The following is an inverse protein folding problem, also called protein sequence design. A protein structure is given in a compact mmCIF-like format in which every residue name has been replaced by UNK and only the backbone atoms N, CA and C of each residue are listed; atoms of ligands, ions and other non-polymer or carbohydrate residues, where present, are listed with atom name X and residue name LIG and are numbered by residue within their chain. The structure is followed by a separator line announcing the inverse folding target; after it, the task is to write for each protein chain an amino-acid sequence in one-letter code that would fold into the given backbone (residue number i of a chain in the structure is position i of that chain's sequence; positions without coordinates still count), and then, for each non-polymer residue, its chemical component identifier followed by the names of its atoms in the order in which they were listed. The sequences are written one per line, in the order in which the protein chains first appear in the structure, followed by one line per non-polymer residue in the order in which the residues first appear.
data_IF_057270849986
#
_entry.id   IF_057270849986
#
_cell.length_a   1.000
_cell.length_b   1.000
_cell.length_c   1.000
_cell.angle_alpha   90.00
_cell.angle_beta   90.00
_cell.angle_gamma   90.00
#
_symmetry.space_group_name_H-M   'P 1'
#
loop_
_entity.id
_entity.type
_entity.pdbx_description
1 polymer ?
#
# COMPACT_ATOMS: atom_id res chain seq x y z
N UNK A 1 40.10 84.90 -35.32
CA UNK A 1 40.72 83.56 -35.15
C UNK A 1 39.61 82.68 -34.87
N UNK A 2 39.30 81.29 -35.27
CA UNK A 2 38.53 80.39 -35.24
C UNK A 2 36.95 80.37 -34.30
N UNK A 3 36.42 80.23 -35.45
CA UNK A 3 34.93 80.21 -35.33
C UNK A 3 34.18 78.49 -34.99
N UNK A 4 34.77 77.91 -33.55
CA UNK A 4 34.63 76.36 -33.59
C UNK A 4 32.84 75.75 -33.91
N UNK A 5 33.36 74.95 -34.79
CA UNK A 5 32.22 74.14 -35.47
C UNK A 5 31.35 73.20 -34.11
N UNK A 6 30.20 73.66 -33.86
CA UNK A 6 29.93 72.77 -32.73
C UNK A 6 28.30 71.53 -33.36
N UNK A 7 28.62 70.81 -33.60
CA UNK A 7 27.75 69.57 -34.06
C UNK A 7 26.76 69.61 -33.00
N UNK A 8 25.57 69.62 -33.62
CA UNK A 8 24.14 69.75 -32.47
C UNK A 8 23.59 69.15 -33.14
N UNK A 9 23.32 68.19 -31.76
CA UNK A 9 22.54 66.85 -32.46
C UNK A 9 20.97 67.36 -32.29
N UNK A 10 19.86 67.54 -32.97
CA UNK A 10 18.98 68.14 -33.52
C UNK A 10 17.73 67.06 -32.44
N UNK A 11 17.55 65.97 -33.16
CA UNK A 11 16.70 64.43 -32.43
C UNK A 11 16.82 63.71 -32.70
N UNK A 12 17.24 62.87 -31.34
CA UNK A 12 17.14 61.49 -31.62
C UNK A 12 15.48 60.78 -31.67
N UNK A 13 15.63 60.00 -32.66
CA UNK A 13 14.10 59.06 -32.36
C UNK A 13 14.46 57.36 -32.20
N UNK A 14 14.18 57.32 -31.24
CA UNK A 14 14.69 55.74 -30.48
C UNK A 14 13.50 54.86 -30.16
N UNK A 15 13.27 54.06 -31.71
CA UNK A 15 12.29 53.05 -31.92
C UNK A 15 11.87 51.62 -30.92
N UNK A 16 12.07 51.04 -29.95
CA UNK A 16 12.27 50.29 -29.08
C UNK A 16 11.37 49.05 -29.36
N UNK A 17 10.96 47.70 -30.01
CA UNK A 17 10.52 47.05 -30.05
C UNK A 17 10.78 45.45 -29.16
N UNK A 18 10.31 45.64 -27.96
CA UNK A 18 10.21 44.50 -27.21
C UNK A 18 9.25 43.18 -27.31
N UNK A 19 9.61 42.49 -26.78
CA UNK A 19 8.52 41.37 -27.01
C UNK A 19 9.27 40.51 -25.50
N UNK A 20 8.46 40.24 -24.56
CA UNK A 20 8.50 39.56 -23.55
C UNK A 20 9.89 39.51 -22.59
N UNK A 21 9.96 41.29 -22.85
CA UNK A 21 11.83 41.64 -22.02
C UNK A 21 12.62 41.62 -22.23
N UNK A 22 12.86 40.99 -23.77
CA UNK A 22 14.10 41.42 -24.45
C UNK A 22 13.68 42.41 -25.68
N UNK A 23 15.29 42.75 -26.19
CA UNK A 23 15.12 43.90 -27.27
C UNK A 23 15.65 43.23 -28.10
N UNK A 24 14.53 43.32 -29.02
CA UNK A 24 14.71 42.25 -30.54
C UNK A 24 15.75 42.95 -31.54
N UNK A 25 15.19 44.29 -31.95
CA UNK A 25 15.91 45.47 -32.30
C UNK A 25 15.75 46.78 -31.52
N UNK A 26 16.44 47.23 -32.14
CA UNK A 26 17.31 49.04 -31.96
C UNK A 26 17.32 50.01 -33.29
N UNK A 27 16.37 50.48 -33.22
CA UNK A 27 16.54 52.25 -34.87
C UNK A 27 16.88 52.70 -33.94
N UNK A 28 18.05 53.52 -34.36
CA UNK A 28 18.66 55.19 -33.79
C UNK A 28 18.50 55.62 -35.23
N UNK A 29 17.47 56.68 -35.43
CA UNK A 29 17.90 57.37 -36.47
C UNK A 29 18.24 58.80 -36.21
N UNK A 30 19.62 59.24 -36.51
CA UNK A 30 20.02 60.19 -36.11
C UNK A 30 19.56 61.19 -37.28
N UNK A 31 18.97 62.34 -36.75
CA UNK A 31 19.26 63.83 -37.98
C UNK A 31 20.14 64.53 -38.04
N UNK A 32 20.83 64.50 -38.60
CA UNK A 32 22.44 65.40 -38.75
C UNK A 32 21.98 66.21 -39.86
N UNK A 33 21.49 67.30 -38.83
CA UNK A 33 21.63 68.97 -40.14
C UNK A 33 23.02 69.46 -39.69
N UNK A 34 23.79 69.45 -41.10
CA UNK A 34 25.14 69.88 -40.99
C UNK A 34 24.55 71.73 -41.65
N UNK A 35 24.79 72.53 -40.78
CA UNK A 35 24.65 73.90 -41.29
C UNK A 35 25.56 74.74 -42.15
N UNK A 36 25.44 73.40 -43.40
CA UNK A 36 26.13 74.29 -44.27
C UNK A 36 25.29 73.92 -45.68
N UNK A 37 24.47 75.00 -46.26
CA UNK A 37 24.37 74.31 -48.16
C UNK A 37 22.86 73.81 -48.42
N UNK A 38 21.73 74.48 -48.87
CA UNK A 38 20.52 74.14 -49.61
C UNK A 38 20.37 73.03 -49.96
N UNK A 39 21.89 72.16 -51.12
CA UNK A 39 21.57 71.60 -52.17
C UNK A 39 21.37 70.09 -51.29
N UNK A 40 21.93 69.85 -49.79
CA UNK A 40 22.13 68.67 -48.79
C UNK A 40 21.16 67.72 -48.53
N UNK A 41 19.96 68.70 -48.49
CA UNK A 41 18.55 68.21 -47.40
C UNK A 41 17.87 67.22 -47.94
N UNK A 42 17.86 66.74 -48.83
CA UNK A 42 17.08 65.69 -50.25
C UNK A 42 17.73 64.55 -49.99
N UNK A 43 19.00 64.22 -50.64
CA UNK A 43 19.62 63.09 -50.33
C UNK A 43 19.81 62.51 -49.04
N UNK A 44 19.99 63.37 -47.68
CA UNK A 44 19.76 62.31 -46.55
C UNK A 44 18.60 61.69 -46.59
N UNK A 45 17.40 62.51 -46.50
CA UNK A 45 15.90 62.15 -46.50
C UNK A 45 15.33 60.34 -47.32
N UNK A 46 16.43 60.28 -48.68
CA UNK A 46 16.62 59.04 -49.62
C UNK A 46 16.74 57.79 -48.97
N UNK A 47 18.04 58.64 -47.98
CA UNK A 47 19.26 57.57 -47.67
C UNK A 47 18.47 57.00 -46.56
N UNK A 48 17.98 58.00 -45.85
CA UNK A 48 16.80 57.12 -44.56
C UNK A 48 15.85 55.86 -45.14
N UNK A 49 14.86 56.85 -45.63
CA UNK A 49 14.13 55.70 -45.88
C UNK A 49 14.46 54.52 -46.84
N UNK A 50 15.06 54.54 -47.61
CA UNK A 50 15.87 53.24 -47.62
C UNK A 50 16.46 52.32 -46.56
N UNK A 51 17.42 52.98 -45.99
CA UNK A 51 17.87 51.79 -44.89
C UNK A 51 16.37 51.70 -43.87
N UNK A 52 15.32 52.60 -43.70
CA UNK A 52 14.08 52.34 -43.14
C UNK A 52 13.53 51.03 -43.55
N UNK A 53 13.58 51.01 -45.03
CA UNK A 53 12.40 50.25 -45.85
C UNK A 53 13.63 48.77 -45.80
N UNK A 54 14.54 48.64 -45.68
CA UNK A 54 15.80 47.59 -45.55
C UNK A 54 15.69 46.84 -44.36
N UNK A 55 15.49 47.62 -43.11
CA UNK A 55 15.57 47.10 -41.85
C UNK A 55 13.69 46.71 -41.78
N UNK A 56 13.00 47.07 -42.61
CA UNK A 56 11.60 46.43 -41.97
C UNK A 56 11.66 44.81 -42.96
N UNK A 57 12.03 45.40 -44.26
CA UNK A 57 12.06 43.69 -44.91
C UNK A 57 12.91 42.94 -44.11
N UNK A 58 14.12 43.25 -43.39
CA UNK A 58 14.90 42.07 -42.70
C UNK A 58 14.37 41.60 -41.61
N UNK A 59 13.65 42.28 -41.02
CA UNK A 59 12.35 42.57 -39.91
C UNK A 59 11.28 41.24 -39.89
N UNK A 60 10.85 41.72 -41.14
CA UNK A 60 9.87 41.08 -41.79
C UNK A 60 10.29 39.23 -41.96
N UNK A 61 11.63 38.89 -42.99
CA UNK A 61 11.95 38.19 -43.23
C UNK A 61 12.69 37.32 -41.55
N UNK A 62 13.19 37.86 -40.37
CA UNK A 62 13.66 37.32 -39.31
C UNK A 62 12.35 36.95 -38.71
N UNK A 63 11.31 37.44 -38.81
CA UNK A 63 10.10 37.05 -38.43
C UNK A 63 9.29 35.53 -38.89
N UNK A 64 9.33 35.65 -40.46
CA UNK A 64 9.37 34.93 -40.95
C UNK A 64 9.64 33.09 -40.67
N UNK A 65 11.04 33.46 -40.68
CA UNK A 65 12.14 32.88 -40.34
C UNK A 65 12.27 31.87 -38.88
N UNK A 66 12.04 32.73 -38.02
CA UNK A 66 11.49 32.28 -36.35
C UNK A 66 9.83 31.51 -36.19
N UNK A 67 9.37 32.16 -36.82
CA UNK A 67 7.79 31.64 -36.88
C UNK A 67 7.88 30.28 -37.38
N UNK A 68 8.59 29.91 -38.57
CA UNK A 68 8.57 28.88 -39.34
C UNK A 68 9.16 27.99 -38.60
N UNK A 69 10.69 28.04 -38.17
CA UNK A 69 11.23 26.97 -37.77
C UNK A 69 11.28 26.91 -35.86
N UNK A 70 10.95 27.50 -35.23
CA UNK A 70 11.09 27.79 -34.23
C UNK A 70 9.21 27.58 -33.61
N UNK A 71 8.16 29.14 -33.61
CA UNK A 71 7.09 29.47 -33.24
C UNK A 71 6.14 28.19 -33.62
N UNK A 72 5.73 27.68 -34.74
CA UNK A 72 4.61 26.89 -35.13
C UNK A 72 5.11 25.53 -34.86
N UNK A 73 5.99 24.44 -34.63
CA UNK A 73 6.87 23.86 -34.49
C UNK A 73 6.53 23.28 -32.96
N UNK A 74 6.86 24.51 -32.21
CA UNK A 74 6.60 24.41 -30.94
C UNK A 74 5.05 24.23 -30.27
N UNK A 75 4.65 25.35 -31.59
CA UNK A 75 2.83 25.13 -30.86
C UNK A 75 2.22 24.20 -31.97
N UNK A 76 2.68 23.05 -32.10
CA UNK A 76 2.35 21.81 -32.66
C UNK A 76 2.41 20.84 -31.51
N UNK A 77 3.33 20.91 -30.81
CA UNK A 77 4.05 20.13 -30.06
C UNK A 77 2.95 19.85 -28.72
N UNK A 78 2.88 21.28 -28.46
CA UNK A 78 2.38 21.70 -27.12
C UNK A 78 0.73 21.45 -27.51
N UNK A 79 0.31 21.27 -28.13
CA UNK A 79 -1.21 20.91 -28.82
C UNK A 79 -1.50 19.50 -29.02
N UNK A 80 -0.31 18.79 -29.61
CA UNK A 80 0.10 17.33 -29.39
C UNK A 80 0.46 17.01 -27.87
N UNK A 81 0.58 17.34 -26.86
CA UNK A 81 0.68 17.15 -25.44
C UNK A 81 -0.31 17.13 -24.97
N UNK A 82 -1.60 18.04 -25.39
CA UNK A 82 -2.72 18.21 -24.66
C UNK A 82 -3.31 17.15 -24.98
N UNK A 83 -3.60 16.50 -26.23
CA UNK A 83 -4.14 15.38 -26.73
C UNK A 83 -4.25 14.41 -26.01
N UNK A 84 -2.17 14.55 -25.27
CA UNK A 84 -1.78 12.97 -24.80
C UNK A 84 -2.40 12.63 -23.50
N UNK A 85 -3.11 13.96 -23.07
CA UNK A 85 -3.81 13.90 -21.53
C UNK A 85 -5.40 13.31 -21.78
N UNK A 86 -6.10 13.79 -22.91
CA UNK A 86 -7.53 13.17 -23.62
C UNK A 86 -7.61 12.13 -23.84
N UNK A 87 -6.53 11.58 -24.73
CA UNK A 87 -6.84 10.16 -25.50
C UNK A 87 -5.76 9.47 -24.96
N UNK A 88 -6.15 8.09 -24.47
CA UNK A 88 -5.47 7.39 -23.34
C UNK A 88 -4.96 5.82 -24.23
N UNK A 89 -5.23 6.22 -26.08
CA UNK A 89 -6.07 4.37 -26.16
C UNK A 89 -4.80 4.03 -27.33
N UNK A 90 -4.18 5.56 -28.12
CA UNK A 90 -3.38 5.61 -29.21
C UNK A 90 -2.04 5.60 -29.11
N UNK A 91 -1.21 5.08 -30.24
CA UNK A 91 0.09 5.27 -30.19
C UNK A 91 0.25 6.59 -30.28
N UNK A 92 0.52 7.17 -29.26
CA UNK A 92 0.66 8.81 -29.34
C UNK A 92 2.05 9.05 -29.24
N UNK A 93 2.86 9.32 -30.69
CA UNK A 93 4.36 9.76 -30.82
C UNK A 93 4.03 10.97 -31.67
N UNK A 94 5.34 12.24 -30.54
CA UNK A 94 5.35 13.71 -31.36
C UNK A 94 5.49 13.36 -32.75
N UNK A 95 4.59 14.05 -33.70
CA UNK A 95 5.44 14.01 -35.12
C UNK A 95 6.90 14.68 -35.38
N UNK A 96 7.71 14.35 -35.48
CA UNK A 96 9.04 15.12 -35.38
C UNK A 96 9.30 15.80 -36.85
N UNK A 97 9.16 17.15 -36.99
CA UNK A 97 9.73 17.93 -38.20
C UNK A 97 10.77 18.65 -37.95
N UNK A 98 12.01 18.97 -39.25
CA UNK A 98 12.64 19.19 -39.09
C UNK A 98 14.03 18.33 -39.31
N UNK A 99 15.40 19.13 -38.76
CA UNK A 99 17.14 18.44 -38.62
C UNK A 99 17.59 19.38 -37.59
N UNK A 100 16.83 20.21 -36.81
CA UNK A 100 17.23 21.46 -35.81
C UNK A 100 17.37 20.67 -34.28
N UNK A 101 17.65 21.77 -33.12
CA UNK A 101 17.47 21.34 -32.20
C UNK A 101 15.77 21.29 -31.25
N UNK A 102 15.24 21.63 -31.82
CA UNK A 102 13.51 21.25 -31.50
C UNK A 102 13.19 20.15 -32.21
N UNK A 103 13.56 19.50 -33.76
CA UNK A 103 13.36 18.05 -33.64
C UNK A 103 13.53 17.19 -33.01
N UNK A 104 15.40 17.35 -32.30
CA UNK A 104 15.89 16.21 -31.58
C UNK A 104 15.26 16.40 -29.63
N UNK A 105 14.32 17.67 -29.27
CA UNK A 105 13.43 17.73 -28.61
C UNK A 105 11.96 17.19 -28.22
N UNK A 106 11.72 16.93 -29.40
CA UNK A 106 10.41 15.66 -30.10
C UNK A 106 10.67 14.83 -30.15
N UNK A 107 12.14 14.29 -30.70
CA UNK A 107 12.73 12.65 -30.70
C UNK A 107 13.14 12.47 -29.03
N UNK A 108 13.93 13.10 -28.49
CA UNK A 108 14.03 12.55 -26.69
C UNK A 108 12.83 12.36 -26.47
N UNK A 109 11.81 12.69 -26.17
CA UNK A 109 10.24 13.43 -25.43
C UNK A 109 9.88 11.80 -26.20
N UNK A 110 9.72 11.45 -27.60
CA UNK A 110 8.84 10.07 -27.63
C UNK A 110 9.51 9.28 -27.04
N UNK A 111 10.83 9.12 -26.68
CA UNK A 111 11.87 7.91 -26.23
C UNK A 111 11.24 8.26 -24.65
N UNK A 112 11.15 9.40 -24.02
CA UNK A 112 10.40 9.48 -22.74
C UNK A 112 9.27 8.78 -22.61
N UNK A 113 8.31 8.86 -23.55
CA UNK A 113 6.81 8.47 -23.43
C UNK A 113 7.01 7.06 -23.32
N UNK A 114 7.86 6.49 -24.66
CA UNK A 114 7.85 5.35 -24.51
C UNK A 114 8.16 4.67 -22.88
N UNK A 115 9.20 4.79 -23.16
CA UNK A 115 9.47 4.20 -21.51
C UNK A 115 8.54 4.42 -20.77
N UNK A 116 7.31 5.28 -20.42
CA UNK A 116 7.13 5.87 -19.22
C UNK A 116 5.65 4.72 -19.34
N UNK A 117 5.44 4.71 -20.82
CA UNK A 117 4.34 3.48 -21.15
C UNK A 117 4.39 2.15 -20.71
N UNK A 118 5.66 1.95 -21.04
CA UNK A 118 6.77 0.75 -21.07
C UNK A 118 6.35 0.34 -19.14
N UNK A 119 7.56 1.11 -18.44
CA UNK A 119 7.26 0.94 -17.14
C UNK A 119 5.42 1.06 -16.72
N UNK A 120 4.69 1.89 -16.49
CA UNK A 120 3.04 1.77 -16.45
C UNK A 120 2.57 0.15 -16.63
N UNK A 121 2.75 -0.32 -18.34
CA UNK A 121 2.41 -1.55 -18.60
C UNK A 121 3.02 -2.51 -18.04
N UNK A 122 4.00 -2.22 -17.21
CA UNK A 122 4.93 -3.18 -16.39
C UNK A 122 4.56 -3.30 -14.66
N UNK A 123 4.36 -1.62 -14.75
CA UNK A 123 3.60 -1.45 -13.46
C UNK A 123 1.82 -2.68 -13.24
N UNK A 124 1.07 -2.55 -14.15
CA UNK A 124 -0.14 -2.35 -14.47
C UNK A 124 0.18 -4.59 -14.69
N UNK A 125 0.68 -4.58 -15.08
CA UNK A 125 0.83 -6.60 -15.21
C UNK A 125 1.17 -6.94 -13.81
N UNK A 126 1.97 -6.23 -13.16
CA UNK A 126 2.74 -6.21 -11.32
C UNK A 126 1.21 -6.97 -11.16
N UNK A 127 0.99 -5.65 -10.90
CA UNK A 127 -0.44 -5.36 -10.11
C UNK A 127 -1.31 -6.10 -10.10
N UNK A 128 -1.85 -6.35 -11.56
CA UNK A 128 -2.71 -7.27 -11.95
C UNK A 128 -2.61 -9.26 -11.35
N UNK A 129 -0.96 -9.13 -11.61
CA UNK A 129 -0.67 -10.48 -10.65
C UNK A 129 -0.72 -10.60 -8.85
N UNK A 130 -0.22 -9.43 -8.77
CA UNK A 130 -0.84 -9.26 -7.38
C UNK A 130 -2.32 -9.19 -6.80
N UNK A 131 -3.07 -8.54 -7.51
CA UNK A 131 -4.11 -8.78 -7.01
C UNK A 131 -4.73 -10.29 -7.41
N UNK A 132 -4.61 -11.03 -8.44
CA UNK A 132 -5.20 -12.35 -8.85
C UNK A 132 -4.38 -13.69 -7.71
N UNK A 133 -3.46 -13.14 -6.98
CA UNK A 133 -2.56 -13.82 -5.85
C UNK A 133 -3.06 -14.11 -4.69
N UNK A 134 -3.56 -12.29 -4.61
CA UNK A 134 -3.81 -12.33 -3.17
C UNK A 134 -5.14 -12.36 -3.31
N UNK A 135 -6.33 -12.48 -4.22
CA UNK A 135 -7.74 -13.16 -4.55
C UNK A 135 -7.37 -14.28 -4.11
N UNK A 136 -6.62 -15.61 -4.87
CA UNK A 136 -6.36 -16.63 -4.38
C UNK A 136 -5.66 -17.27 -2.80
N UNK A 137 -5.14 -16.48 -2.50
CA UNK A 137 -4.88 -16.83 -0.86
C UNK A 137 -5.93 -16.34 -0.03
N UNK A 138 -6.48 -15.05 -0.09
CA UNK A 138 -7.73 -14.62 0.74
C UNK A 138 -8.59 -16.25 0.48
N UNK A 139 -9.56 -16.46 -0.36
CA UNK A 139 -10.15 -17.56 -0.47
C UNK A 139 -9.69 -18.92 0.20
N UNK A 140 -8.14 -19.47 0.01
CA UNK A 140 -7.43 -20.37 0.93
C UNK A 140 -7.38 -20.61 2.33
N UNK A 141 -8.12 -19.02 2.64
CA UNK A 141 -7.56 -18.89 3.99
C UNK A 141 -9.38 -18.86 4.36
N UNK A 142 -10.51 -18.19 3.22
CA UNK A 142 -11.44 -18.79 3.82
C UNK A 142 -12.33 -20.07 3.88
N UNK A 143 -11.14 -20.93 3.43
CA UNK A 143 -11.74 -22.38 3.27
C UNK A 143 -11.11 -22.90 4.61
N UNK A 144 -9.88 -22.49 4.80
CA UNK A 144 -9.09 -23.06 5.88
C UNK A 144 -10.03 -22.45 7.24
N UNK A 145 -10.53 -21.15 7.43
CA UNK A 145 -11.47 -20.81 8.19
C UNK A 145 -12.51 -21.56 8.39
N UNK A 146 -13.20 -22.22 7.74
CA UNK A 146 -14.45 -23.15 7.30
C UNK A 146 -14.10 -24.41 8.18
N UNK A 147 -12.76 -25.01 7.90
CA UNK A 147 -12.21 -25.94 8.02
C UNK A 147 -11.93 -26.04 9.87
N UNK A 148 -11.53 -25.27 10.13
CA UNK A 148 -11.15 -24.22 11.32
C UNK A 148 -12.50 -24.27 12.51
N UNK A 149 -13.69 -23.95 12.14
CA UNK A 149 -14.54 -23.93 12.40
C UNK A 149 -15.35 -25.57 12.92
N UNK A 150 -15.06 -26.16 11.77
CA UNK A 150 -15.88 -27.77 12.02
C UNK A 150 -15.30 -28.56 12.71
N UNK A 151 -14.29 -28.41 13.14
CA UNK A 151 -13.35 -28.95 14.12
C UNK A 151 -14.01 -28.36 15.76
N UNK A 152 -14.53 -27.31 16.03
CA UNK A 152 -14.97 -26.66 16.82
C UNK A 152 -16.24 -27.86 17.41
N UNK A 153 -16.45 -27.77 18.74
CA UNK A 153 -17.76 -28.49 19.38
C UNK A 153 -18.65 -28.12 19.81
N UNK A 154 -19.07 -26.84 18.95
CA UNK A 154 -20.26 -25.73 19.32
C UNK A 154 -21.38 -27.06 19.38
N UNK A 155 -22.24 -27.58 18.62
CA UNK A 155 -22.95 -28.57 19.12
C UNK A 155 -22.84 -29.58 20.04
N UNK A 156 -21.82 -30.13 20.63
CA UNK A 156 -21.80 -30.78 21.78
C UNK A 156 -21.73 -29.98 22.99
N UNK A 157 -21.48 -28.82 23.03
CA UNK A 157 -21.45 -27.67 23.91
C UNK A 157 -23.44 -27.64 24.30
N UNK A 158 -24.14 -27.41 23.21
CA UNK A 158 -25.73 -27.34 23.46
C UNK A 158 -25.96 -28.48 24.18
N UNK A 159 -25.97 -30.00 23.66
CA UNK A 159 -25.91 -31.34 23.48
C UNK A 159 -25.66 -31.65 25.35
N UNK A 160 -24.84 -31.06 25.75
CA UNK A 160 -24.60 -31.20 27.05
C UNK A 160 -24.98 -30.12 28.14
N UNK A 161 -25.12 -28.89 27.68
CA UNK A 161 -25.21 -27.69 28.62
C UNK A 161 -26.13 -27.26 28.06
N UNK A 162 -26.93 -27.46 27.33
CA UNK A 162 -28.79 -26.73 27.08
C UNK A 162 -28.28 -25.41 26.65
N UNK A 163 -28.98 -24.57 27.56
CA UNK A 163 -29.19 -22.91 27.26
C UNK A 163 -27.95 -22.14 28.83
N UNK A 164 -27.54 -22.97 29.24
CA UNK A 164 -26.54 -22.66 31.10
C UNK A 164 -25.32 -22.84 30.50
N UNK A 165 -24.89 -22.59 29.02
CA UNK A 165 -23.49 -21.88 28.53
C UNK A 165 -23.42 -21.01 27.22
N UNK A 166 -22.23 -20.39 27.60
CA UNK A 166 -21.77 -19.66 26.20
C UNK A 166 -20.32 -19.35 25.87
N UNK A 167 -20.13 -19.61 24.86
CA UNK A 167 -18.40 -19.49 23.95
C UNK A 167 -18.70 -18.19 23.17
N UNK A 168 -17.75 -17.46 23.76
CA UNK A 168 -16.54 -16.30 23.38
C UNK A 168 -15.43 -16.43 22.44
N UNK A 169 -15.71 -17.33 20.64
CA UNK A 169 -14.47 -17.22 20.34
C UNK A 169 -14.40 -16.33 19.23
N UNK A 170 -13.26 -15.34 18.93
CA UNK A 170 -13.26 -14.08 18.01
C UNK A 170 -11.59 -14.25 17.78
N UNK A 171 -11.73 -14.76 16.23
CA UNK A 171 -9.96 -15.11 16.08
C UNK A 171 -9.42 -13.45 15.31
N UNK A 172 -8.67 -13.14 15.52
CA UNK A 172 -8.32 -11.93 14.90
C UNK A 172 -7.68 -11.86 13.60
N UNK A 173 -7.67 -13.29 12.72
CA UNK A 173 -7.74 -13.03 11.29
C UNK A 173 -8.91 -14.53 11.32
N UNK A 174 -8.95 -14.40 9.99
CA UNK A 174 -9.56 -15.80 9.37
C UNK A 174 -9.62 -16.77 9.98
N UNK A 175 -8.36 -17.10 10.07
CA UNK A 175 -8.18 -18.55 11.15
C UNK A 175 -7.62 -17.93 12.42
N UNK A 176 -7.33 -18.81 13.39
CA UNK A 176 -6.78 -18.47 14.91
C UNK A 176 -6.42 -19.46 15.56
N UNK A 177 -5.14 -19.38 16.98
CA UNK A 177 -4.15 -20.04 17.91
C UNK A 177 -5.39 -20.88 18.66
N UNK A 178 -6.45 -20.04 18.54
CA UNK A 178 -7.50 -20.62 19.97
C UNK A 178 -8.45 -21.48 19.71
N UNK A 179 -8.49 -22.35 20.38
CA UNK A 179 -9.91 -23.21 20.46
C UNK A 179 -10.46 -23.51 21.87
N UNK A 180 -11.81 -24.35 22.35
CA UNK A 180 -12.11 -25.06 23.10
C UNK A 180 -12.34 -26.26 22.79
N UNK A 181 -12.48 -27.14 24.11
CA UNK A 181 -12.31 -28.25 24.13
C UNK A 181 -13.47 -28.50 24.64
N UNK A 182 -14.28 -30.18 24.46
CA UNK A 182 -15.14 -30.64 25.14
C UNK A 182 -15.24 -32.31 24.42
N UNK A 183 -15.13 -33.21 26.27
CA UNK A 183 -15.35 -34.65 25.80
C UNK A 183 -16.13 -35.05 26.89
N UNK A 184 -17.32 -35.73 26.54
CA UNK A 184 -17.86 -36.65 27.82
C UNK A 184 -18.05 -38.07 27.79
N UNK A 185 -17.56 -38.19 28.97
CA UNK A 185 -17.65 -39.97 29.57
C UNK A 185 -18.71 -40.45 30.62
N UNK A 186 -19.88 -40.59 30.26
CA UNK A 186 -20.96 -41.14 31.23
C UNK A 186 -20.81 -40.02 32.10
N UNK A 187 -21.29 -39.37 33.49
CA UNK A 187 -21.72 -38.36 34.15
C UNK A 187 -20.52 -37.29 34.02
N UNK A 188 -19.42 -37.61 33.33
CA UNK A 188 -18.00 -36.53 33.40
C UNK A 188 -18.11 -35.66 31.90
N UNK A 189 -17.68 -34.62 32.00
CA UNK A 189 -17.57 -34.28 31.53
C UNK A 189 -15.75 -33.49 31.01
N UNK A 190 -15.06 -33.31 30.79
CA UNK A 190 -14.20 -32.57 30.74
C UNK A 190 -14.28 -31.16 29.18
N UNK A 191 -14.33 -30.15 29.96
CA UNK A 191 -14.64 -28.83 29.08
C UNK A 191 -13.11 -27.97 29.26
N UNK A 192 -12.25 -27.23 28.30
CA UNK A 192 -11.04 -26.29 28.15
C UNK A 192 -10.98 -25.82 26.88
N UNK A 193 -10.38 -24.43 27.32
CA UNK A 193 -9.58 -23.43 26.56
C UNK A 193 -8.32 -23.54 26.25
N UNK A 194 -7.78 -23.56 25.16
CA UNK A 194 -6.31 -23.52 24.64
C UNK A 194 -5.35 -22.11 23.47
N UNK A 195 -4.56 -21.87 24.23
CA UNK A 195 -4.24 -20.54 23.33
C UNK A 195 -3.12 -21.11 22.50
N UNK A 196 -2.75 -20.96 20.91
CA UNK A 196 -1.53 -22.01 20.58
C UNK A 196 -0.74 -20.38 19.91
N UNK A 197 0.39 -20.74 20.55
CA UNK A 197 1.51 -19.62 19.81
C UNK A 197 1.10 -18.82 18.21
N UNK A 198 1.30 -17.88 18.19
CA UNK A 198 0.86 -17.41 17.01
C UNK A 198 -0.45 -16.86 16.54
N UNK A 199 -0.64 -16.31 15.76
CA UNK A 199 -1.96 -15.94 15.00
C UNK A 199 -1.98 -16.01 13.12
N UNK A 200 -3.29 -16.09 12.76
CA UNK A 200 -3.11 -16.51 11.27
C UNK A 200 -2.87 -17.84 10.72
N UNK A 201 -2.45 -18.20 9.97
CA UNK A 201 -2.37 -19.34 9.51
C UNK A 201 -1.33 -20.42 10.41
N UNK A 202 0.43 -20.11 11.41
CA UNK A 202 0.95 -21.08 11.79
C UNK A 202 0.20 -21.36 12.93
N UNK A 203 -0.76 -20.30 13.20
CA UNK A 203 -1.11 -20.33 14.56
C UNK A 203 -2.92 -21.51 14.42
N UNK A 204 -3.21 -21.38 13.75
CA UNK A 204 -4.26 -22.39 13.02
C UNK A 204 -3.68 -23.94 12.73
N UNK A 205 -3.08 -23.65 12.27
CA UNK A 205 -2.02 -25.42 12.39
C UNK A 205 -1.83 -26.03 13.39
N UNK A 206 -0.82 -25.25 14.50
CA UNK A 206 -0.61 -25.50 16.26
C UNK A 206 -1.75 -26.05 16.80
N UNK A 207 -3.18 -24.75 16.07
CA UNK A 207 -4.27 -25.98 17.09
C UNK A 207 -4.98 -27.01 16.60
N UNK A 208 -5.19 -27.09 14.92
CA UNK A 208 -4.87 -28.20 14.87
C UNK A 208 -4.09 -29.50 15.13
N UNK A 209 -2.88 -29.15 15.42
CA UNK A 209 -2.16 -30.51 16.10
C UNK A 209 -2.84 -30.58 17.36
N UNK A 210 -2.31 -29.22 18.15
CA UNK A 210 -3.36 -29.41 19.61
C UNK A 210 -4.27 -30.45 19.84
N UNK A 211 -5.49 -29.79 18.98
CA UNK A 211 -6.61 -30.72 19.01
C UNK A 211 -6.38 -32.40 18.62
N UNK A 212 -5.25 -32.56 17.63
CA UNK A 212 -5.40 -34.15 17.62
C UNK A 212 -4.48 -34.90 19.15
N UNK A 213 -3.41 -33.77 19.60
CA UNK A 213 -2.73 -34.29 20.74
C UNK A 213 -3.53 -34.52 22.10
N UNK A 214 -4.63 -33.48 22.05
CA UNK A 214 -5.88 -33.68 23.35
C UNK A 214 -6.52 -34.82 23.02
N UNK A 215 -6.70 -34.89 21.59
CA UNK A 215 -8.07 -36.36 20.99
C UNK A 215 -7.51 -37.47 21.49
N UNK A 216 -5.84 -37.36 21.21
CA UNK A 216 -5.41 -39.12 21.56
C UNK A 216 -5.00 -39.41 22.95
N UNK A 217 -4.58 -38.21 23.60
CA UNK A 217 -4.29 -37.90 25.18
C UNK A 217 -5.50 -38.66 25.65
N UNK A 218 -6.88 -38.22 25.57
CA UNK A 218 -8.13 -38.55 25.83
C UNK A 218 -8.63 -39.46 25.54
N UNK A 219 -8.27 -40.51 24.45
CA UNK A 219 -8.32 -41.31 24.27
C UNK A 219 -7.34 -42.68 24.88
N UNK A 220 -5.88 -42.35 24.77
CA UNK A 220 -5.13 -42.90 25.74
C UNK A 220 -5.31 -43.03 27.20
N UNK A 221 -5.31 -42.28 27.91
CA UNK A 221 -5.76 -41.80 29.50
C UNK A 221 -7.14 -41.42 29.78
N UNK A 222 -8.28 -41.67 29.26
CA UNK A 222 -9.31 -41.13 29.89
C UNK A 222 -9.37 -39.61 30.43
N UNK A 223 -10.31 -38.86 30.64
CA UNK A 223 -10.86 -37.37 31.02
C UNK A 223 -10.79 -37.55 32.49
N UNK A 224 -9.99 -38.62 33.44
CA UNK A 224 -9.60 -38.44 34.85
C UNK A 224 -9.21 -37.85 35.24
N UNK A 225 -8.36 -37.29 35.00
CA UNK A 225 -7.45 -36.39 35.93
C UNK A 225 -6.86 -34.87 34.63
N UNK A 226 -7.21 -33.87 34.64
CA UNK A 226 -6.97 -32.84 33.98
C UNK A 226 -5.32 -32.87 34.11
N UNK A 227 -4.82 -32.77 34.98
CA UNK A 227 -3.37 -32.38 35.26
C UNK A 227 -2.68 -33.17 34.40
N UNK A 228 -2.61 -34.75 34.52
CA UNK A 228 -2.30 -36.16 33.80
C UNK A 228 -2.24 -35.78 32.56
N UNK A 229 -3.50 -35.21 31.86
CA UNK A 229 -4.08 -34.90 30.06
C UNK A 229 -3.33 -33.61 30.04
N UNK A 230 -2.76 -32.36 30.70
CA UNK A 230 -2.27 -31.33 30.27
C UNK A 230 -0.73 -32.05 30.36
N UNK A 231 0.02 -32.89 30.95
CA UNK A 231 1.62 -33.35 30.85
C UNK A 231 1.38 -34.87 29.61
N UNK A 232 0.40 -35.13 29.45
CA UNK A 232 0.73 -35.97 28.24
C UNK A 232 0.34 -35.22 26.94
N UNK A 233 -1.12 -33.92 27.00
CA UNK A 233 -0.45 -33.49 25.83
C UNK A 233 0.70 -32.30 26.09
N UNK A 234 1.77 -32.30 26.25
CA UNK A 234 3.05 -31.37 26.40
C UNK A 234 3.86 -31.98 25.78
N UNK A 235 3.82 -33.59 26.54
CA UNK A 235 4.86 -34.19 25.93
C UNK A 235 4.72 -35.02 24.71
N UNK A 236 3.39 -34.92 24.08
CA UNK A 236 3.20 -35.44 23.00
C UNK A 236 3.69 -34.45 21.77
N UNK A 237 2.97 -33.07 22.21
CA UNK A 237 3.71 -32.09 21.43
C UNK A 237 4.72 -31.99 21.05
N UNK A 238 5.38 -32.09 22.38
CA UNK A 238 7.16 -31.05 22.47
C UNK A 238 8.09 -32.15 21.40
N UNK A 239 7.34 -33.72 21.50
CA UNK A 239 7.59 -35.10 20.99
C UNK A 239 7.55 -35.04 18.98
N UNK A 240 6.40 -34.73 18.79
CA UNK A 240 5.97 -34.08 17.78
C UNK A 240 6.75 -32.73 16.45
N UNK A 241 6.59 -31.74 17.44
CA UNK A 241 7.65 -30.86 17.47
C UNK A 241 9.25 -30.79 17.41
N UNK A 242 9.72 -31.56 17.61
CA UNK A 242 10.99 -31.94 18.14
C UNK A 242 11.46 -32.98 16.45
N UNK A 243 10.08 -34.15 16.53
CA UNK A 243 10.96 -35.13 15.27
C UNK A 243 10.45 -34.15 14.21
N UNK A 244 9.75 -32.83 13.77
CA UNK A 244 9.65 -32.18 12.44
C UNK A 244 10.59 -30.99 12.04
N UNK A 245 11.97 -30.86 13.55
CA UNK A 245 12.80 -29.72 13.21
C UNK A 245 12.36 -28.49 13.01
N UNK A 246 11.36 -28.23 13.58
CA UNK A 246 10.98 -26.62 13.30
C UNK A 246 12.05 -25.76 14.39
N UNK A 247 12.29 -25.00 13.04
CA UNK A 247 12.85 -23.51 13.84
C UNK A 247 12.91 -23.01 14.54
N UNK A 248 13.69 -23.42 15.63
CA UNK A 248 13.45 -22.15 17.01
C UNK A 248 13.08 -20.88 16.71
N UNK A 249 12.93 -20.06 15.66
CA UNK A 249 11.85 -19.15 15.58
C UNK A 249 10.17 -19.43 15.50
N UNK A 250 9.98 -20.26 15.31
CA UNK A 250 8.40 -20.73 15.55
C UNK A 250 8.20 -20.81 16.67
N UNK A 251 7.00 -19.79 16.92
CA UNK A 251 6.42 -19.99 18.38
C UNK A 251 5.69 -21.24 18.41
N UNK A 252 5.80 -22.36 19.28
CA UNK A 252 5.29 -23.51 19.49
C UNK A 252 4.31 -23.84 21.18
N UNK A 253 4.79 -22.71 21.86
CA UNK A 253 4.33 -22.58 23.19
C UNK A 253 2.62 -22.81 22.95
N UNK A 254 2.03 -23.62 24.06
CA UNK A 254 0.69 -23.63 23.83
C UNK A 254 -0.39 -23.05 25.55
N UNK A 255 -0.86 -22.85 26.01
CA UNK A 255 -1.00 -21.74 27.41
C UNK A 255 -2.85 -23.33 27.34
N UNK A 256 -3.31 -23.76 27.94
CA UNK A 256 -4.45 -24.42 28.01
C UNK A 256 -4.78 -24.89 29.64
N UNK A 257 -6.19 -24.55 29.74
CA UNK A 257 -6.90 -24.56 30.79
C UNK A 257 -7.83 -25.89 30.33
N UNK A 258 -8.05 -26.94 31.36
CA UNK A 258 -8.81 -28.25 31.34
C UNK A 258 -9.47 -28.33 33.04
N UNK A 259 -11.06 -28.47 32.59
CA UNK A 259 -11.87 -28.70 33.97
C UNK A 259 -12.72 -29.33 33.70
N UNK A 260 -12.58 -30.54 34.20
CA UNK A 260 -13.33 -31.95 34.92
C UNK A 260 -14.57 -31.64 35.46
N UNK A 261 -15.49 -31.83 34.63
CA UNK A 261 -17.15 -31.77 35.76
C UNK A 261 -17.49 -32.94 35.82
N UNK A 262 -18.03 -33.08 37.42
CA UNK A 262 -18.66 -34.21 37.74
C UNK A 262 -20.00 -34.32 38.16
N UNK A 263 -20.77 -34.28 37.49
CA UNK A 263 -22.05 -34.22 37.75
C UNK A 263 -22.50 -34.99 38.82
N UNK A 264 -22.18 -36.75 38.92
CA UNK A 264 -22.73 -37.39 40.17
C UNK A 264 -22.08 -36.85 41.41
N UNK A 265 -20.89 -36.40 41.40
CA UNK A 265 -20.31 -36.01 42.92
C UNK A 265 -20.21 -34.80 43.00
N UNK A 266 -20.95 -33.49 42.38
CA UNK A 266 -21.22 -32.34 42.58
C UNK A 266 -19.12 -31.30 42.25
N UNK A 267 -18.50 -32.51 41.67
CA UNK A 267 -17.64 -31.58 41.80
C UNK A 267 -16.76 -31.46 40.49
N UNK A 268 -15.88 -30.25 40.50
CA UNK A 268 -14.93 -29.31 39.31
C UNK A 268 -13.43 -30.00 40.03
N UNK A 269 -13.09 -30.79 38.81
CA UNK A 269 -11.11 -30.29 38.80
C UNK A 269 -10.68 -29.94 37.84
N UNK A 270 -9.74 -28.54 38.24
CA UNK A 270 -9.41 -27.79 37.34
C UNK A 270 -7.62 -27.90 37.29
N UNK A 271 -7.13 -27.91 36.33
CA UNK A 271 -5.96 -28.16 35.98
C UNK A 271 -5.59 -27.08 34.90
N UNK A 272 -4.61 -26.07 34.85
CA UNK A 272 -4.02 -24.87 33.67
C UNK A 272 -2.34 -24.86 33.54
N UNK A 273 -2.06 -24.39 32.62
CA UNK A 273 -0.82 -23.96 32.37
C UNK A 273 -1.01 -22.77 31.49
N UNK A 274 -0.79 -21.55 32.48
CA UNK A 274 -0.68 -20.10 31.87
C UNK A 274 -2.42 -19.25 31.98
N UNK A 275 -3.33 -20.54 31.66
CA UNK A 275 -4.83 -20.14 31.80
C UNK A 275 -5.28 -20.75 33.09
N UNK A 276 -6.53 -19.46 34.00
CA UNK A 276 -6.45 -19.65 35.17
C UNK A 276 -8.22 -19.80 35.06
N UNK A 277 -8.95 -20.76 35.86
CA UNK A 277 -10.19 -20.58 36.05
C UNK A 277 -10.69 -19.63 37.04
N UNK A 278 -12.17 -19.20 37.05
CA UNK A 278 -12.72 -17.87 37.33
C UNK A 278 -14.22 -18.95 37.80
N UNK A 279 -14.77 -18.13 38.91
CA UNK A 279 -16.10 -18.46 39.31
C UNK A 279 -16.60 -17.67 40.34
N UNK A 280 -17.75 -17.50 40.11
CA UNK A 280 -18.56 -16.33 41.07
C UNK A 280 -19.72 -17.25 41.47
N UNK A 281 -20.23 -16.70 42.72
CA UNK A 281 -21.80 -16.96 43.41
C UNK A 281 -22.93 -15.89 42.85
N UNK A 282 -22.31 -15.20 41.89
CA UNK A 282 -22.99 -13.82 42.07
C UNK A 282 -23.11 -12.26 42.87
N UNK A 283 -22.19 -12.85 43.65
CA UNK A 283 -21.58 -11.89 44.73
C UNK A 283 -19.86 -11.54 44.89
N UNK A 284 -19.22 -12.55 45.14
CA UNK A 284 -17.62 -12.86 44.90
C UNK A 284 -17.34 -13.15 43.33
N UNK A 285 -16.20 -12.84 43.17
CA UNK A 285 -15.33 -13.22 42.14
C UNK A 285 -14.04 -14.08 42.63
N UNK A 286 -14.21 -15.35 42.20
CA UNK A 286 -12.51 -16.32 42.36
C UNK A 286 -11.82 -16.62 41.47
N UNK A 287 -10.90 -16.76 42.01
CA UNK A 287 -9.99 -17.03 41.02
C UNK A 287 -8.74 -18.51 40.73
N UNK A 288 -8.84 -19.55 40.41
CA UNK A 288 -7.92 -20.74 40.56
C UNK A 288 -6.96 -20.24 39.42
N UNK A 289 -5.57 -19.90 40.23
CA UNK A 289 -4.43 -19.74 38.66
C UNK A 289 -3.58 -20.96 38.44
N UNK A 290 -3.04 -20.95 37.29
CA UNK A 290 -2.08 -22.36 36.72
C UNK A 290 -1.33 -22.42 37.63
N UNK A 291 -1.82 -24.29 37.67
CA UNK A 291 -0.51 -24.70 39.12
C UNK A 291 -0.90 -25.13 40.31
N UNK A 292 -2.12 -24.83 40.18
CA UNK A 292 -3.21 -24.68 41.42
C UNK A 292 -4.20 -26.16 41.24
N UNK A 293 -3.69 -27.30 42.05
CA UNK A 293 -4.56 -28.67 42.18
C UNK A 293 -6.21 -27.98 43.17
N UNK A 294 -7.33 -27.80 42.79
CA UNK A 294 -8.70 -27.80 43.64
C UNK A 294 -9.28 -28.60 43.06
N UNK A 295 -9.40 -29.86 44.22
CA UNK A 295 -10.62 -30.73 44.25
C UNK A 295 -11.60 -30.04 45.23
N UNK A 296 -13.04 -29.54 45.00
CA UNK A 296 -13.61 -28.59 46.26
C UNK A 296 -15.28 -29.41 45.43
N UNK A 297 -15.40 -29.94 46.20
CA UNK A 297 -17.22 -30.15 46.11
C UNK A 297 -18.31 -29.89 47.44
N UNK A 298 -18.92 -29.15 47.24
CA UNK A 298 -20.24 -28.18 47.84
C UNK A 298 -20.83 -27.58 47.33
N UNK A 299 -22.31 -27.02 47.11
CA UNK A 299 -23.02 -28.59 47.54
C UNK A 299 -24.70 -27.27 46.57
N UNK A 300 -25.80 -28.26 46.15
CA UNK A 300 -26.86 -28.61 45.79
C UNK A 300 -27.53 -27.06 45.21
N UNK A 301 -28.27 -26.88 44.12
CA UNK A 301 -29.23 -26.24 43.85
C UNK A 301 -30.49 -26.81 44.24
N UNK A 302 -31.23 -25.97 45.09
CA UNK A 302 -32.53 -26.29 45.35
C UNK A 302 -33.21 -26.16 44.27
#
# INVERSE_FOLDING_TARGET
MATQKHLSIQKSFTLIATINGGVLAYLTIYNFTLLRGEAGAHSSIYVSLLLTMILSALAIISYRIIFARIVSPLAHLVEETRKIESNTNDEVYLTVRGRDEVSLLAHRFNILLSKMRQAFSEIEASNNKLVHANSKISESLRYAGLLQRSILPDRQFRDVFGDEHFILWQPRDTVGGDYYILHTEADRTLVGVADCAGHGVPGAMMTMMARAGVDRSVQDLGISSPAALLMAIDTSMRSLLSDAQLSRAIATSMDMGLALIDFSNGLIRFAGAKISLYWSNGTNVYSIRSGGVTARGEHRPC
#
